data_IF_123927857991
#
_entry.id   IF_123927857991
#
_cell.length_a   1.000
_cell.length_b   1.000
_cell.length_c   1.000
_cell.angle_alpha   90.00
_cell.angle_beta   90.00
_cell.angle_gamma   90.00
#
_symmetry.space_group_name_H-M   'P 1'
#
loop_
_entity.id
_entity.type
_entity.pdbx_description
1 polymer ?
#
# COMPACT_ATOMS: atom_id res chain seq x y z
N UNK A 1 -3.10 -5.69 5.17
CA UNK A 1 -4.28 -6.83 4.56
C UNK A 1 -4.69 -7.95 5.28
N UNK A 2 -5.68 -8.22 5.41
CA UNK A 2 -6.25 -9.35 6.10
C UNK A 2 -7.08 -9.95 5.39
N UNK A 3 -7.18 -11.00 4.55
CA UNK A 3 -8.26 -11.52 3.97
C UNK A 3 -9.47 -12.49 4.92
N UNK A 4 -10.07 -12.27 5.56
CA UNK A 4 -11.00 -12.89 6.73
C UNK A 4 -11.98 -13.72 6.19
N UNK A 5 -12.11 -13.63 4.84
CA UNK A 5 -13.04 -14.71 3.94
C UNK A 5 -12.53 -16.28 4.29
N UNK A 6 -13.99 -17.39 4.38
CA UNK A 6 -13.47 -18.40 4.88
C UNK A 6 -13.18 -19.79 3.94
N UNK A 7 -13.54 -18.90 2.71
CA UNK A 7 -12.89 -20.05 1.25
C UNK A 7 -12.63 -19.32 0.23
N UNK A 8 -12.67 -17.73 -0.14
CA UNK A 8 -12.66 -17.21 -0.91
C UNK A 8 -11.04 -16.37 -0.84
N UNK A 9 -9.81 -16.97 -1.93
CA UNK A 9 -8.77 -16.92 -1.89
C UNK A 9 -8.68 -15.29 -2.82
N UNK A 10 -7.73 -14.31 -2.85
CA UNK A 10 -7.27 -13.58 -3.93
C UNK A 10 -6.77 -14.56 -4.77
N UNK A 11 -6.50 -14.94 -5.91
CA UNK A 11 -5.76 -15.55 -6.87
C UNK A 11 -5.00 -14.92 -7.81
N UNK A 12 -3.99 -15.06 -8.46
CA UNK A 12 -3.37 -14.48 -9.80
C UNK A 12 -4.23 -13.70 -10.74
N UNK A 13 -4.22 -12.40 -11.05
CA UNK A 13 -2.82 -12.11 -10.82
C UNK A 13 -2.96 -11.10 -9.79
N UNK A 14 -3.94 -11.58 -8.74
CA UNK A 14 -3.34 -10.57 -7.10
C UNK A 14 -4.81 -9.40 -6.59
N UNK A 15 -3.91 -8.81 -5.92
CA UNK A 15 -4.59 -8.07 -5.54
C UNK A 15 -4.15 -6.60 -6.21
N UNK A 16 -5.04 -5.54 -6.07
CA UNK A 16 -4.55 -4.11 -6.60
C UNK A 16 -5.08 -2.98 -5.97
N UNK A 17 -4.17 -2.06 -4.92
CA UNK A 17 -4.67 -1.39 -3.87
C UNK A 17 -4.46 0.09 -4.81
N UNK A 18 -5.75 0.95 -4.98
CA UNK A 18 -5.54 2.38 -5.39
C UNK A 18 -6.14 3.45 -3.69
N UNK A 19 -5.90 4.32 -3.93
CA UNK A 19 -6.79 5.82 -3.50
C UNK A 19 -6.24 7.12 -4.10
N UNK A 20 -6.60 7.77 -3.39
CA UNK A 20 -6.62 9.39 -4.03
C UNK A 20 -6.67 10.57 -3.06
N UNK A 21 -4.94 10.61 -3.11
CA UNK A 21 -4.29 11.78 -2.08
C UNK A 21 -5.21 12.96 -1.98
N UNK A 22 -5.55 13.35 -0.70
CA UNK A 22 -6.20 14.52 -0.66
C UNK A 22 -5.84 15.80 -0.89
N UNK A 23 -4.17 16.13 -0.90
CA UNK A 23 -3.61 17.30 -1.38
C UNK A 23 -2.69 17.02 -2.63
N UNK A 24 -1.74 17.27 -1.90
CA UNK A 24 -0.20 17.31 -2.66
C UNK A 24 0.28 16.14 -2.46
N UNK A 25 0.11 15.39 -1.43
CA UNK A 25 1.66 14.02 -0.80
C UNK A 25 1.53 13.03 -2.07
N UNK A 26 2.81 12.71 -1.58
CA UNK A 26 3.47 11.59 -2.81
C UNK A 26 4.46 10.70 -1.91
N UNK A 27 4.30 9.63 -2.32
CA UNK A 27 5.23 8.57 -2.54
C UNK A 27 6.36 8.76 -2.45
N UNK A 28 7.20 8.47 -1.28
CA UNK A 28 8.67 9.06 -1.27
C UNK A 28 9.61 7.36 -1.80
N UNK A 29 8.79 6.43 -0.78
CA UNK A 29 9.81 4.73 -0.98
C UNK A 29 8.60 3.87 -0.54
N UNK A 30 8.73 3.09 -0.61
CA UNK A 30 7.49 1.73 -0.79
C UNK A 30 8.47 0.58 0.01
N UNK A 31 8.12 -0.36 0.47
CA UNK A 31 8.86 -1.90 0.91
C UNK A 31 7.77 -2.69 1.21
N UNK A 32 7.53 -3.80 0.61
CA UNK A 32 6.68 -5.01 0.04
C UNK A 32 5.94 -5.08 -0.66
N UNK A 33 6.22 -3.68 -1.46
CA UNK A 33 5.23 -3.31 -2.44
C UNK A 33 5.65 -2.17 -3.32
N UNK A 34 4.67 -2.03 -4.71
CA UNK A 34 5.29 -1.13 -5.42
C UNK A 34 4.27 -0.31 -6.50
N UNK A 35 4.35 0.79 -6.55
CA UNK A 35 3.22 1.53 -7.47
C UNK A 35 3.49 1.56 -8.79
N UNK A 36 2.52 0.94 -9.51
CA UNK A 36 2.61 0.66 -11.03
C UNK A 36 3.27 1.52 -12.28
N UNK A 37 2.89 2.87 -11.33
CA UNK A 37 3.08 3.97 -12.41
C UNK A 37 4.04 5.31 -11.21
N UNK A 38 4.89 5.88 -12.08
CA UNK A 38 5.78 7.16 -10.77
C UNK A 38 5.15 8.47 -11.26
N UNK A 39 4.47 8.66 -12.42
CA UNK A 39 3.70 9.39 -13.13
C UNK A 39 4.63 10.72 -13.09
N UNK A 40 4.20 11.75 -13.07
CA UNK A 40 4.93 13.30 -13.12
C UNK A 40 5.63 14.13 -12.53
N UNK A 41 6.77 13.71 -11.50
CA UNK A 41 7.67 14.17 -10.58
C UNK A 41 8.65 15.04 -11.00
N UNK A 42 8.27 15.61 -12.49
CA UNK A 42 9.23 16.97 -12.84
C UNK A 42 9.55 18.38 -11.64
N UNK A 43 8.32 18.14 -10.58
CA UNK A 43 8.77 19.48 -9.90
C UNK A 43 9.83 18.93 -8.90
N UNK A 44 10.27 17.61 -8.97
CA UNK A 44 11.35 17.34 -7.71
C UNK A 44 12.63 17.07 -8.44
N UNK A 45 13.46 17.62 -7.62
CA UNK A 45 15.00 17.79 -8.50
C UNK A 45 16.17 16.66 -7.36
N UNK A 46 16.61 16.22 -8.34
CA UNK A 46 17.58 15.25 -6.99
C UNK A 46 17.15 14.00 -7.35
N UNK A 47 16.30 13.82 -5.56
CA UNK A 47 15.83 12.59 -5.46
C UNK A 47 14.61 12.91 -5.59
N UNK A 48 13.66 11.96 -6.77
CA UNK A 48 12.74 11.39 -7.40
C UNK A 48 11.89 10.73 -6.29
N UNK A 49 10.44 11.32 -6.34
CA UNK A 49 9.82 10.19 -4.97
C UNK A 49 9.61 8.70 -5.44
N UNK A 50 9.47 7.73 -5.73
CA UNK A 50 8.75 7.13 -5.79
C UNK A 50 7.49 6.65 -6.74
N UNK A 51 6.47 7.67 -6.40
CA UNK A 51 5.43 7.97 -7.13
C UNK A 51 4.46 9.72 -6.33
N UNK A 52 4.58 10.22 -7.76
CA UNK A 52 4.12 11.59 -7.61
C UNK A 52 2.27 11.33 -8.33
N UNK A 53 1.88 10.22 -9.15
CA UNK A 53 0.39 10.52 -9.43
C UNK A 53 -0.90 10.83 -7.98
N UNK A 54 -1.45 11.38 -7.83
CA UNK A 54 -2.68 12.17 -6.39
C UNK A 54 -3.53 10.85 -6.80
N UNK A 55 -3.68 9.77 -7.17
CA UNK A 55 -4.32 8.73 -7.66
C UNK A 55 -3.03 7.32 -7.52
N UNK A 56 -2.63 6.94 -7.22
CA UNK A 56 -1.32 5.57 -7.01
C UNK A 56 -2.03 4.46 -7.10
N UNK A 57 -1.62 3.73 -7.38
CA UNK A 57 -2.10 2.30 -7.76
C UNK A 57 -0.86 1.10 -7.40
N UNK A 58 -1.30 0.76 -6.17
CA UNK A 58 -0.23 -0.22 -5.85
C UNK A 58 -0.74 -1.34 -6.32
N UNK A 59 0.84 -2.44 -6.53
CA UNK A 59 0.57 -4.04 -6.25
C UNK A 59 1.53 -4.68 -5.72
N UNK A 60 1.46 -5.54 -5.16
CA UNK A 60 2.42 -6.56 -4.10
C UNK A 60 3.71 -6.98 -4.81
N UNK A 61 4.73 -6.80 -4.09
CA UNK A 61 6.10 -7.60 -5.22
C UNK A 61 5.93 -8.51 -5.35
N UNK A 62 6.73 -9.40 -6.35
CA UNK A 62 6.71 -10.60 -6.73
C UNK A 62 7.45 -11.58 -5.59
N UNK A 63 7.39 -12.56 -5.57
CA UNK A 63 8.30 -13.83 -4.32
C UNK A 63 9.76 -13.43 -5.36
N UNK A 64 11.03 -13.26 -4.82
CA UNK A 64 12.73 -13.15 -4.58
C UNK A 64 12.90 -11.89 -4.60
N UNK A 65 11.82 -11.07 -4.21
CA UNK A 65 12.66 -9.38 -4.18
C UNK A 65 13.75 -9.76 -3.38
N UNK A 66 14.46 -8.72 -3.13
CA UNK A 66 15.81 -8.44 -2.23
C UNK A 66 15.24 -8.30 -0.94
N UNK A 67 16.05 -8.84 -0.08
CA UNK A 67 15.67 -8.58 1.10
C UNK A 67 15.25 -6.83 1.88
N UNK A 68 16.03 -6.46 1.43
CA UNK A 68 16.01 -4.83 1.64
C UNK A 68 14.45 -4.13 1.80
N UNK A 69 13.48 -4.58 0.17
CA UNK A 69 12.92 -4.58 -0.25
C UNK A 69 11.51 -5.41 0.20
N UNK A 70 11.59 -6.23 1.27
CA UNK A 70 10.76 -6.97 1.65
C UNK A 70 10.27 -6.45 2.96
N UNK A 71 9.39 -6.68 3.36
CA UNK A 71 8.46 -6.68 4.72
C UNK A 71 7.92 -7.32 4.80
N UNK A 72 7.37 -7.99 6.14
CA UNK A 72 6.66 -9.05 7.01
C UNK A 72 5.03 -9.49 6.07
N UNK A 73 4.92 -10.49 5.50
CA UNK A 73 3.92 -11.03 5.32
C UNK A 73 3.91 -10.58 3.65
N UNK A 74 4.81 -9.66 3.05
CA UNK A 74 4.65 -9.25 1.29
C UNK A 74 5.12 -10.07 0.49
N UNK A 75 4.88 -9.98 -0.76
CA UNK A 75 6.18 -10.57 -1.78
C UNK A 75 5.34 -11.93 -2.80
N UNK A 76 3.99 -11.74 -2.34
CA UNK A 76 3.01 -12.84 -3.02
C UNK A 76 2.39 -12.93 -4.21
N UNK A 77 3.28 -11.90 -4.95
CA UNK A 77 2.45 -11.21 -6.42
C UNK A 77 1.19 -11.17 -5.71
N UNK A 78 0.38 -10.57 -5.00
CA UNK A 78 -0.83 -10.14 -4.17
C UNK A 78 -1.58 -10.80 -4.46
N UNK A 79 -1.20 -12.67 -4.09
CA UNK A 79 -1.96 -13.85 -4.11
C UNK A 79 -2.15 -13.67 -2.66
N UNK A 80 -3.44 -14.29 -2.05
CA UNK A 80 -4.02 -14.59 -0.59
C UNK A 80 -4.44 -15.46 -0.66
N UNK A 81 -4.14 -16.23 0.48
CA UNK A 81 -5.40 -17.37 1.07
C UNK A 81 -6.45 -16.75 1.64
N UNK A 82 -7.60 -17.52 1.67
CA UNK A 82 -8.97 -17.34 2.99
C UNK A 82 -8.41 -17.62 4.08
N UNK A 83 -8.74 -16.84 4.87
CA UNK A 83 -8.88 -17.11 6.27
C UNK A 83 -9.14 -18.45 7.19
N UNK A 84 -10.03 -18.58 6.63
CA UNK A 84 -10.88 -20.60 6.93
C UNK A 84 -9.49 -21.54 6.69
N UNK A 85 -8.95 -21.49 5.69
CA UNK A 85 -7.92 -22.38 4.88
C UNK A 85 -6.43 -22.74 5.85
N UNK A 86 -6.13 -21.13 5.45
CA UNK A 86 -4.61 -20.61 5.69
C UNK A 86 -3.97 -19.02 6.79
N UNK A 87 -4.82 -18.98 7.88
CA UNK A 87 -4.37 -17.48 8.49
C UNK A 87 -3.15 -16.78 8.56
N UNK A 88 -1.95 -17.79 8.17
CA UNK A 88 -0.92 -17.18 8.27
C UNK A 88 -0.56 -17.10 6.29
N UNK A 89 -0.78 -17.24 5.75
CA UNK A 89 -1.18 -16.87 4.63
C UNK A 89 -2.04 -15.94 3.83
N UNK A 90 -2.70 -15.73 4.87
CA UNK A 90 -4.38 -14.53 4.49
C UNK A 90 -4.07 -13.42 4.83
N UNK A 91 -2.47 -13.00 4.92
CA UNK A 91 -1.99 -11.49 5.35
C UNK A 91 -0.56 -11.23 4.45
N UNK A 92 -1.23 -10.19 3.75
CA UNK A 92 0.04 -9.38 3.16
C UNK A 92 0.13 -7.67 3.72
N UNK A 93 1.00 -7.26 3.57
CA UNK A 93 1.61 -6.13 4.14
C UNK A 93 2.88 -5.51 3.75
N UNK A 94 3.16 -4.57 3.68
CA UNK A 94 3.82 -3.28 3.40
C UNK A 94 4.01 -2.20 3.71
N UNK A 95 5.08 -1.35 3.57
CA UNK A 95 5.24 -0.07 4.67
C UNK A 95 5.37 1.11 3.36
N UNK A 96 4.83 2.38 3.57
CA UNK A 96 4.46 3.50 2.85
C UNK A 96 5.38 4.71 3.27
N UNK A 97 6.89 5.64 2.84
CA UNK A 97 6.76 6.73 3.53
C UNK A 97 6.08 7.56 2.17
N UNK A 98 5.23 8.63 2.81
CA UNK A 98 4.08 9.75 2.39
C UNK A 98 5.27 10.92 2.53
N UNK A 99 5.29 11.59 1.11
CA UNK A 99 6.16 12.99 1.66
C UNK A 99 4.84 14.36 1.52
N UNK A 100 4.80 15.50 1.94
CA UNK A 100 4.40 16.57 1.63
C UNK A 100 2.63 16.18 2.20
N UNK A 101 2.83 15.15 2.85
CA UNK A 101 1.91 14.99 4.53
C UNK A 101 2.15 16.09 5.77
N UNK A 102 1.06 16.01 6.68
CA UNK A 102 1.20 16.39 7.50
C UNK A 102 1.88 15.77 8.58
N UNK A 103 2.55 16.00 9.71
CA UNK A 103 3.40 15.16 10.93
C UNK A 103 2.18 14.22 11.91
N UNK A 104 1.23 15.55 12.55
CA UNK A 104 0.14 15.58 13.42
C UNK A 104 -1.41 14.94 13.14
N UNK A 105 -2.02 14.37 13.70
CA UNK A 105 -3.60 14.18 13.62
C UNK A 105 -4.22 14.84 13.15
N UNK A 106 -3.76 16.33 13.68
CA UNK A 106 -4.54 17.81 12.86
C UNK A 106 -4.37 18.05 11.25
N UNK A 107 -2.71 17.89 11.28
CA UNK A 107 -2.59 17.92 9.80
C UNK A 107 -2.73 17.13 8.92
N UNK A 108 -2.66 16.16 9.11
CA UNK A 108 -2.76 14.86 8.02
C UNK A 108 -3.84 14.96 7.79
N UNK A 109 -4.40 15.00 6.23
CA UNK A 109 -5.72 14.71 5.35
C UNK A 109 -5.51 13.33 4.89
N UNK A 110 -7.11 12.71 5.19
CA UNK A 110 -6.76 11.22 5.10
C UNK A 110 -6.77 11.14 3.82
N UNK A 111 -6.43 9.89 2.60
CA UNK A 111 -6.74 9.74 1.49
C UNK A 111 -8.19 9.37 1.57
N UNK A 112 -8.48 9.45 0.17
CA UNK A 112 -10.07 9.01 -0.05
C UNK A 112 -9.82 8.01 -1.26
N UNK A 113 -11.48 7.97 -1.74
CA UNK A 113 -11.70 6.90 -2.85
C UNK A 113 -10.13 5.76 -2.63
N UNK A 114 -10.16 4.84 -1.98
CA UNK A 114 -9.83 3.13 -1.66
C UNK A 114 -10.64 2.38 -2.58
N UNK A 115 -9.68 1.88 -3.25
CA UNK A 115 -9.80 0.69 -4.31
C UNK A 115 -9.23 -0.46 -4.00
N UNK A 116 -9.95 -1.49 -3.60
CA UNK A 116 -9.48 -3.29 -3.58
C UNK A 116 -9.92 -3.77 -4.92
N UNK A 117 -9.41 -4.32 -5.69
CA UNK A 117 -9.66 -4.50 -6.96
C UNK A 117 -8.75 -6.19 -6.65
N UNK A 118 -9.09 -7.32 -7.25
CA UNK A 118 -8.45 -8.93 -7.04
C UNK A 118 -9.91 -9.47 -8.40
N UNK A 119 -9.08 -10.97 -8.48
CA UNK A 119 -9.75 -11.73 -9.41
C UNK A 119 -10.89 -11.67 -8.93
N UNK A 120 -12.08 -11.73 -9.59
CA UNK A 120 -13.63 -11.92 -9.29
C UNK A 120 -14.48 -10.79 -8.68
N UNK A 121 -15.26 -10.88 -8.02
CA UNK A 121 -16.31 -10.02 -7.67
C UNK A 121 -15.32 -9.06 -7.08
N UNK A 122 -16.11 -7.81 -7.37
CA UNK A 122 -15.29 -6.23 -6.82
C UNK A 122 -15.84 -6.33 -5.34
N UNK A 123 -14.68 -5.36 -4.45
CA UNK A 123 -14.60 -5.45 -2.93
C UNK A 123 -15.15 -3.71 -2.71
N UNK A 124 -15.80 -3.26 -1.73
CA UNK A 124 -16.05 -2.09 -1.57
C UNK A 124 -15.24 -1.58 -0.59
N UNK A 125 -15.02 -0.82 -0.53
CA UNK A 125 -13.77 -0.06 0.33
C UNK A 125 -14.38 1.33 1.21
N UNK A 126 -14.27 1.25 2.52
CA UNK A 126 -14.79 2.06 3.85
C UNK A 126 -13.79 3.17 4.03
N UNK A 127 -14.41 4.30 4.29
CA UNK A 127 -13.67 5.71 4.44
C UNK A 127 -12.03 5.20 5.33
N UNK A 128 -10.60 6.02 5.01
CA UNK A 128 -10.03 5.92 6.31
C UNK A 128 -10.22 6.61 7.60
N UNK A 129 -9.69 6.44 8.18
CA UNK A 129 -9.94 6.79 9.60
C UNK A 129 -8.74 7.08 10.15
N UNK A 130 -8.40 7.73 11.42
CA UNK A 130 -7.03 7.97 11.89
C UNK A 130 -6.67 6.75 13.46
N UNK A 131 -5.77 5.83 13.55
CA UNK A 131 -5.69 5.33 14.38
C UNK A 131 -4.85 5.48 15.14
N UNK A 132 -4.41 5.39 16.32
CA UNK A 132 -3.02 5.61 17.38
C UNK A 132 -1.72 4.91 16.24
N UNK A 133 -1.05 6.12 16.53
CA UNK A 133 0.85 5.74 15.90
C UNK A 133 1.13 4.82 16.68
N UNK A 134 1.79 3.83 15.67
CA UNK A 134 2.92 2.44 15.95
C UNK A 134 4.21 3.50 16.03
N UNK A 135 5.04 3.08 16.87
CA UNK A 135 5.63 3.64 17.14
C UNK A 135 6.44 2.80 16.00
N UNK A 136 7.51 4.14 15.09
CA UNK A 136 8.49 3.22 14.47
C UNK A 136 9.84 3.46 14.98
N UNK A 137 11.11 3.19 14.56
CA UNK A 137 12.28 2.99 15.04
C UNK A 137 12.82 3.57 13.89
N UNK A 138 12.63 4.48 12.85
CA UNK A 138 12.89 5.21 11.66
C UNK A 138 12.00 6.36 11.86
N UNK A 139 12.91 7.52 11.76
CA UNK A 139 12.10 8.91 11.67
C UNK A 139 11.51 8.91 10.08
N UNK A 140 10.75 9.38 10.11
CA UNK A 140 10.46 9.87 8.48
C UNK A 140 11.43 10.74 7.80
N UNK A 141 11.57 9.84 6.47
CA UNK A 141 12.63 10.58 5.92
C UNK A 141 12.19 11.94 5.51
N UNK A 142 12.83 12.94 6.11
CA UNK A 142 12.89 14.56 5.57
C UNK A 142 12.84 14.46 4.08
#
# INVERSE_FOLDING_TARGET
MNNFQMYRHIMTPGWTLGWTWAKKEVLWTMVGAQATEQGDCSKFKGNIPHCCKKTPTIVDMLPGVPYNQQFTNCCKGGVLDSWGQDPQVSVSAFQVSVGQAGTSNKTVKLPKNFTLLGPGPGYTCGPAKIVPSTKFFTPDLY
#
